data_IF_670811678275
#
_entry.id   IF_670811678275
#
_cell.length_a   1.000
_cell.length_b   1.000
_cell.length_c   1.000
_cell.angle_alpha   90.00
_cell.angle_beta   90.00
_cell.angle_gamma   90.00
#
_symmetry.space_group_name_H-M   'P 1'
#
loop_
_entity.id
_entity.type
_entity.pdbx_description
1 polymer ?
#
# COMPACT_ATOMS: atom_id res chain seq x y z
N UNK A 1 53.35 -34.36 -49.64
CA UNK A 1 53.39 -35.39 -50.19
C UNK A 1 52.58 -36.52 -49.84
N UNK A 2 51.74 -36.86 -50.62
CA UNK A 2 50.55 -38.02 -50.17
C UNK A 2 49.77 -37.55 -48.80
N UNK A 3 47.76 -37.81 -48.84
CA UNK A 3 47.36 -38.83 -49.63
C UNK A 3 47.70 -39.79 -48.59
N UNK A 4 46.05 -40.65 -48.55
CA UNK A 4 44.90 -40.44 -48.35
C UNK A 4 44.07 -40.66 -47.00
N UNK A 5 42.60 -40.99 -46.81
CA UNK A 5 41.17 -41.08 -47.84
C UNK A 5 40.32 -41.16 -46.37
N UNK A 6 39.09 -40.61 -46.34
CA UNK A 6 37.75 -40.80 -45.90
C UNK A 6 37.11 -39.97 -45.01
N UNK A 7 36.15 -39.48 -44.50
CA UNK A 7 34.58 -39.53 -45.51
C UNK A 7 33.77 -38.82 -45.34
N UNK A 8 32.84 -38.53 -45.89
CA UNK A 8 31.79 -37.27 -45.73
C UNK A 8 30.55 -38.73 -45.04
N UNK A 9 29.81 -37.79 -44.14
CA UNK A 9 28.62 -37.92 -43.75
C UNK A 9 27.96 -36.53 -43.50
N UNK A 10 27.27 -36.07 -44.81
CA UNK A 10 26.37 -34.90 -44.52
C UNK A 10 24.82 -34.88 -44.27
N UNK A 11 24.40 -35.38 -42.42
CA UNK A 11 23.29 -35.28 -42.22
C UNK A 11 22.34 -34.16 -42.57
N UNK A 12 21.75 -34.07 -43.51
CA UNK A 12 20.93 -33.12 -43.32
C UNK A 12 19.53 -33.81 -42.81
N UNK A 13 19.37 -32.85 -41.86
CA UNK A 13 17.98 -32.78 -40.47
C UNK A 13 17.04 -32.69 -41.93
N UNK A 14 15.94 -33.22 -42.12
CA UNK A 14 14.83 -33.17 -42.36
C UNK A 14 13.58 -32.79 -41.58
N UNK A 15 13.67 -31.49 -41.27
CA UNK A 15 12.18 -31.35 -39.92
C UNK A 15 11.29 -31.35 -40.84
N UNK A 16 10.52 -32.81 -40.59
CA UNK A 16 9.17 -33.20 -41.18
C UNK A 16 8.15 -32.45 -40.06
N UNK A 17 7.44 -31.27 -40.94
CA UNK A 17 6.37 -30.89 -40.05
C UNK A 17 5.23 -31.82 -39.93
N UNK A 18 5.34 -32.40 -38.53
CA UNK A 18 4.26 -33.28 -38.02
C UNK A 18 3.46 -32.70 -37.10
N UNK A 19 2.35 -32.09 -37.71
CA UNK A 19 1.15 -31.64 -36.64
C UNK A 19 0.67 -32.83 -35.24
N UNK A 20 0.57 -32.38 -34.24
CA UNK A 20 0.62 -33.03 -33.01
C UNK A 20 -0.10 -32.35 -32.63
N UNK A 21 -1.32 -32.60 -32.49
CA UNK A 21 -2.35 -31.92 -31.24
C UNK A 21 -2.28 -32.12 -29.74
N UNK A 22 -1.53 -32.10 -29.14
CA UNK A 22 -1.10 -32.45 -27.92
C UNK A 22 -1.26 -31.60 -26.38
N UNK A 23 -2.99 -31.77 -26.36
CA UNK A 23 -3.17 -30.69 -24.94
C UNK A 23 -2.86 -32.06 -23.65
N UNK A 24 -1.63 -31.98 -23.44
CA UNK A 24 -1.79 -32.82 -22.26
C UNK A 24 -1.26 -31.61 -20.90
N UNK A 25 -2.14 -32.25 -20.06
CA UNK A 25 -1.96 -30.95 -18.82
C UNK A 25 -0.39 -31.14 -18.13
N UNK A 26 0.01 -31.72 -18.59
CA UNK A 26 1.71 -32.22 -17.83
C UNK A 26 2.44 -30.74 -18.51
N UNK A 27 2.03 -30.35 -19.95
CA UNK A 27 2.88 -29.50 -20.66
C UNK A 27 2.21 -27.68 -20.16
N UNK A 28 1.16 -27.84 -19.29
CA UNK A 28 0.33 -26.56 -19.46
C UNK A 28 0.91 -26.51 -17.74
N UNK A 29 1.51 -27.30 -16.73
CA UNK A 29 1.63 -27.43 -15.45
C UNK A 29 3.40 -27.12 -15.55
N UNK A 30 4.15 -27.54 -17.09
CA UNK A 30 5.18 -27.01 -16.75
C UNK A 30 5.26 -25.34 -17.38
N UNK A 31 4.30 -25.19 -18.38
CA UNK A 31 4.38 -23.66 -18.62
C UNK A 31 3.84 -22.84 -17.22
N UNK A 32 3.05 -22.60 -16.72
CA UNK A 32 2.49 -22.39 -15.82
C UNK A 32 3.74 -22.29 -14.58
N UNK A 33 4.89 -23.62 -14.16
CA UNK A 33 5.84 -23.12 -13.02
C UNK A 33 6.73 -22.51 -13.96
N UNK A 34 7.37 -22.47 -15.50
CA UNK A 34 7.91 -21.54 -16.40
C UNK A 34 7.81 -19.58 -15.95
N UNK A 35 6.24 -19.91 -16.09
CA UNK A 35 5.64 -17.65 -15.80
C UNK A 35 5.80 -17.97 -14.25
N UNK A 36 5.67 -18.29 -13.08
CA UNK A 36 5.92 -19.05 -11.88
C UNK A 36 7.17 -18.16 -11.73
N UNK A 37 8.35 -18.83 -12.79
CA UNK A 37 10.02 -18.91 -12.24
C UNK A 37 10.15 -17.19 -13.09
N UNK A 38 9.80 -16.94 -14.47
CA UNK A 38 9.80 -15.52 -14.47
C UNK A 38 9.20 -14.59 -13.95
N UNK A 39 8.05 -15.10 -13.37
CA UNK A 39 7.94 -13.67 -12.50
C UNK A 39 8.29 -13.59 -11.25
N UNK A 40 9.41 -14.73 -10.41
CA UNK A 40 10.05 -14.31 -9.29
C UNK A 40 11.34 -13.98 -9.57
N UNK A 41 11.73 -14.06 -10.98
CA UNK A 41 12.97 -13.45 -11.84
C UNK A 41 12.83 -11.45 -11.89
N UNK A 42 11.19 -11.46 -12.31
CA UNK A 42 11.19 -10.38 -12.55
C UNK A 42 10.62 -9.38 -11.04
N UNK A 43 10.26 -10.04 -9.97
CA UNK A 43 9.86 -9.13 -8.99
C UNK A 43 11.97 -9.03 -8.21
N UNK A 44 12.54 -10.08 -8.47
CA UNK A 44 13.73 -10.08 -7.92
C UNK A 44 14.44 -8.80 -8.88
N UNK A 45 14.23 -8.63 -9.83
CA UNK A 45 14.64 -8.27 -10.67
C UNK A 45 15.06 -6.38 -10.59
N UNK A 46 13.32 -6.29 -10.50
CA UNK A 46 12.81 -5.05 -9.92
C UNK A 46 13.14 -4.58 -8.08
N UNK A 47 13.10 -5.76 -7.25
CA UNK A 47 13.51 -5.25 -6.24
C UNK A 47 15.16 -5.05 -5.63
N UNK A 48 15.95 -5.47 -6.44
CA UNK A 48 17.35 -5.23 -6.74
C UNK A 48 17.57 -3.45 -7.57
N UNK A 49 16.99 -3.43 -8.42
CA UNK A 49 16.90 -1.91 -8.81
C UNK A 49 16.32 -1.14 -7.36
N UNK A 50 15.13 -1.22 -7.26
CA UNK A 50 14.46 -0.53 -5.65
C UNK A 50 15.63 -0.08 -5.15
N UNK A 51 16.27 -1.09 -4.33
CA UNK A 51 17.73 -1.42 -2.99
C UNK A 51 18.95 -0.56 -4.07
N UNK A 52 19.10 -0.25 -5.14
CA UNK A 52 19.96 0.29 -5.62
C UNK A 52 19.58 1.80 -5.91
N UNK A 53 18.41 1.54 -6.08
CA UNK A 53 17.65 3.28 -6.44
C UNK A 53 17.80 4.01 -5.17
N UNK A 54 17.79 3.36 -3.66
CA UNK A 54 18.04 3.72 -2.36
C UNK A 54 19.00 4.03 -1.91
N UNK A 55 20.29 3.38 -2.51
CA UNK A 55 21.46 3.04 -2.05
C UNK A 55 21.86 4.47 -3.13
N UNK A 56 21.57 4.98 -4.07
CA UNK A 56 22.43 5.62 -4.71
C UNK A 56 21.55 7.11 -4.31
N UNK A 57 20.63 7.32 -4.07
CA UNK A 57 19.73 8.46 -3.40
C UNK A 57 20.68 8.50 -1.97
N UNK A 58 21.49 7.41 -0.99
CA UNK A 58 22.03 8.00 0.30
C UNK A 58 22.66 7.95 -0.06
N UNK A 59 23.84 7.76 -0.66
CA UNK A 59 25.16 8.24 -1.20
C UNK A 59 25.23 9.06 -1.61
N UNK A 60 24.10 10.24 -2.62
CA UNK A 60 24.23 11.32 -3.09
C UNK A 60 23.77 12.08 -1.98
N UNK A 61 23.18 11.61 -0.99
CA UNK A 61 22.60 12.42 0.48
C UNK A 61 24.32 12.36 1.31
N UNK A 62 24.57 11.45 1.78
CA UNK A 62 25.76 11.60 2.34
C UNK A 62 27.08 12.44 2.02
N UNK A 63 27.26 13.19 0.67
CA UNK A 63 27.78 13.98 0.04
C UNK A 63 27.41 15.62 -0.01
N UNK A 64 25.60 15.19 -0.10
CA UNK A 64 25.43 16.80 0.13
C UNK A 64 25.39 17.16 1.90
N UNK A 65 25.70 16.24 3.04
CA UNK A 65 25.57 16.65 4.30
C UNK A 65 27.04 17.10 4.52
N UNK A 66 28.12 16.33 3.53
CA UNK A 66 29.25 16.85 3.85
C UNK A 66 30.16 17.80 3.36
N UNK A 67 29.07 18.90 2.13
CA UNK A 67 28.70 19.62 1.40
C UNK A 67 28.57 20.91 2.35
N UNK A 68 27.14 20.67 3.00
CA UNK A 68 26.43 21.52 3.87
C UNK A 68 27.19 21.75 5.18
N UNK A 69 28.84 21.40 5.10
CA UNK A 69 29.03 21.49 6.70
C UNK A 69 30.07 22.97 7.32
N UNK A 70 29.87 23.89 6.18
CA UNK A 70 30.58 25.02 6.26
C UNK A 70 28.99 26.35 5.73
N UNK A 71 28.24 26.30 6.54
CA UNK A 71 27.26 27.70 5.30
C UNK A 71 25.91 28.06 6.22
N UNK A 72 25.67 29.35 6.69
CA UNK A 72 24.88 29.52 7.78
C UNK A 72 23.28 29.62 6.61
N UNK A 73 22.27 29.15 6.81
CA UNK A 73 21.03 28.85 5.66
C UNK A 73 20.92 30.02 5.71
N UNK A 74 20.27 31.28 5.03
CA UNK A 74 19.63 32.65 5.26
C UNK A 74 18.07 32.15 5.03
N UNK A 75 17.42 32.18 5.99
CA UNK A 75 15.77 31.64 6.31
C UNK A 75 15.05 32.07 4.56
N UNK A 76 14.63 31.11 3.73
CA UNK A 76 14.03 31.28 2.78
C UNK A 76 12.45 31.10 3.80
N UNK A 77 12.04 32.39 3.47
CA UNK A 77 10.24 32.39 4.00
C UNK A 77 9.44 31.67 3.59
N UNK A 78 8.52 30.99 4.34
CA UNK A 78 7.57 30.26 4.25
C UNK A 78 7.16 28.78 4.07
N UNK A 79 8.28 27.59 4.14
CA UNK A 79 8.15 26.35 4.58
C UNK A 79 8.61 26.07 5.97
N UNK A 80 7.60 25.66 6.49
CA UNK A 80 7.75 25.53 7.74
C UNK A 80 9.17 23.87 8.35
N UNK A 81 9.91 24.62 9.33
CA UNK A 81 10.29 23.70 9.62
C UNK A 81 10.33 22.16 10.15
N UNK A 82 10.75 20.88 9.52
CA UNK A 82 10.20 19.95 10.48
C UNK A 82 9.41 19.63 11.90
N UNK A 83 9.00 19.37 12.43
CA UNK A 83 8.24 19.03 14.14
C UNK A 83 9.31 17.98 14.76
N UNK A 84 10.02 17.09 13.88
CA UNK A 84 10.83 16.12 13.85
C UNK A 84 10.40 15.07 13.01
N UNK A 85 10.99 13.99 13.57
CA UNK A 85 10.79 12.67 12.59
C UNK A 85 8.99 12.25 12.31
N UNK A 86 7.98 11.92 13.36
CA UNK A 86 6.70 11.79 13.20
C UNK A 86 5.92 12.50 13.95
N UNK A 87 4.37 12.40 14.26
CA UNK A 87 3.33 13.06 14.75
C UNK A 87 3.63 12.99 16.50
N UNK A 88 4.45 11.82 16.62
CA UNK A 88 5.02 11.98 18.31
C UNK A 88 5.52 12.74 18.88
N UNK A 89 6.53 13.50 18.18
CA UNK A 89 7.41 14.82 18.28
C UNK A 89 7.11 15.95 17.99
N UNK A 90 5.87 16.54 17.72
CA UNK A 90 5.09 17.27 17.77
C UNK A 90 4.54 17.55 19.20
N UNK A 91 5.50 19.30 19.31
CA UNK A 91 5.58 19.23 21.12
C UNK A 91 3.85 20.07 21.62
N UNK A 92 2.84 20.21 20.50
CA UNK A 92 2.12 20.72 20.76
C UNK A 92 0.78 19.18 21.27
N UNK A 93 0.21 18.93 22.09
CA UNK A 93 -0.68 18.24 22.34
C UNK A 93 -2.28 18.89 21.29
N UNK A 94 -1.89 18.79 20.46
CA UNK A 94 -3.32 19.32 19.90
C UNK A 94 -3.12 18.68 18.20
N UNK A 95 -4.42 18.23 17.16
CA UNK A 95 -4.27 17.31 16.70
C UNK A 95 -4.69 18.69 15.05
N UNK A 96 -3.46 18.40 14.11
CA UNK A 96 -3.37 19.66 13.60
C UNK A 96 -2.34 19.43 12.34
N UNK A 97 -2.06 20.20 10.96
CA UNK A 97 -1.43 19.72 10.06
C UNK A 97 -0.07 20.03 10.36
N UNK A 98 1.30 19.16 10.14
CA UNK A 98 2.08 19.18 10.66
C UNK A 98 3.23 19.01 9.34
N UNK A 99 4.26 19.60 9.42
CA UNK A 99 5.62 18.91 8.63
C UNK A 99 6.53 17.74 9.53
N UNK A 100 6.89 16.85 9.10
CA UNK A 100 7.71 15.56 9.09
C UNK A 100 8.35 14.93 8.55
N UNK A 101 9.76 14.60 8.97
CA UNK A 101 11.15 14.32 8.35
C UNK A 101 11.42 12.91 8.91
N UNK A 102 10.52 12.03 8.67
CA UNK A 102 10.31 10.81 9.29
C UNK A 102 12.04 9.71 8.53
N UNK A 103 12.36 9.83 7.29
CA UNK A 103 13.72 9.20 7.01
C UNK A 103 14.56 10.47 6.41
N UNK A 104 14.97 11.10 7.87
CA UNK A 104 15.99 12.25 7.33
C UNK A 104 16.86 11.87 7.16
N UNK A 105 18.00 12.19 6.39
CA UNK A 105 17.70 13.28 5.51
C UNK A 105 17.40 12.61 4.15
N UNK A 106 16.87 11.59 4.13
CA UNK A 106 17.31 10.53 2.48
C UNK A 106 16.13 10.98 1.70
N UNK A 107 15.07 11.70 2.28
CA UNK A 107 13.80 12.09 1.53
C UNK A 107 13.26 13.57 1.69
N UNK A 108 12.36 13.98 0.69
CA UNK A 108 12.00 15.07 1.23
C UNK A 108 10.71 15.29 2.35
N UNK A 109 10.74 15.87 3.44
CA UNK A 109 10.10 15.72 4.36
C UNK A 109 8.45 16.15 4.12
N UNK A 110 7.56 15.56 4.97
CA UNK A 110 6.12 15.34 4.13
C UNK A 110 5.41 16.58 5.33
N UNK A 111 4.04 16.67 4.66
CA UNK A 111 3.26 17.24 5.30
C UNK A 111 1.77 16.17 5.68
N UNK A 112 1.82 16.50 7.17
CA UNK A 112 0.19 15.45 7.26
C UNK A 112 -0.46 15.57 8.48
N UNK A 113 -1.78 15.17 8.69
CA UNK A 113 -2.51 15.74 9.45
C UNK A 113 -1.88 14.44 10.60
N UNK A 114 -1.76 15.36 11.78
CA UNK A 114 -1.63 14.87 13.22
C UNK A 114 -2.76 14.22 14.17
N UNK A 115 -3.16 13.61 14.69
CA UNK A 115 -3.96 13.34 15.62
C UNK A 115 -3.49 13.29 17.41
N UNK A 116 -3.36 14.24 17.66
CA UNK A 116 -2.98 14.88 19.48
C UNK A 116 -4.21 14.21 20.42
N UNK A 117 -5.51 14.32 20.19
CA UNK A 117 -6.66 13.32 21.39
C UNK A 117 -6.27 12.20 21.28
N UNK A 118 -6.46 10.94 20.09
CA UNK A 118 -6.72 10.18 20.48
C UNK A 118 -5.91 9.07 20.96
N UNK A 119 -6.04 8.51 22.04
CA UNK A 119 -5.07 7.72 23.25
C UNK A 119 -3.44 7.72 23.27
N UNK A 120 -3.83 9.09 24.02
CA UNK A 120 -2.21 9.88 24.29
C UNK A 120 -1.28 10.39 22.79
N UNK A 121 -2.22 10.72 21.91
CA UNK A 121 -1.74 10.86 20.43
C UNK A 121 -0.55 10.64 20.16
N UNK A 122 0.64 11.30 18.98
CA UNK A 122 1.17 10.93 18.44
C UNK A 122 1.15 10.54 16.96
N UNK A 123 -0.30 10.29 16.69
CA UNK A 123 -0.69 9.56 15.48
C UNK A 123 -0.60 10.32 14.11
N UNK A 124 -0.34 9.58 13.22
CA UNK A 124 -0.09 10.07 11.55
C UNK A 124 -1.35 9.37 11.01
N UNK A 125 -2.90 10.40 10.76
CA UNK A 125 -3.79 10.02 9.91
C UNK A 125 -3.24 10.18 8.30
N UNK A 126 -3.75 8.48 8.02
CA UNK A 126 -3.42 8.18 6.30
C UNK A 126 -4.70 8.00 5.35
N UNK A 127 -5.70 8.10 6.30
CA UNK A 127 -6.78 8.16 5.65
C UNK A 127 -7.94 8.38 6.44
N UNK A 128 -8.94 9.24 5.84
CA UNK A 128 -9.95 10.04 6.68
C UNK A 128 -11.23 9.90 5.68
N UNK A 129 -12.57 9.33 6.30
CA UNK A 129 -13.62 9.51 5.56
C UNK A 129 -14.86 10.09 6.66
N UNK A 130 -15.95 11.07 6.30
CA UNK A 130 -17.03 11.51 6.90
C UNK A 130 -17.72 12.30 6.62
N UNK A 131 -17.58 12.69 5.10
CA UNK A 131 -18.99 13.60 4.20
C UNK A 131 -19.06 13.10 2.85
N UNK A 132 -18.22 12.32 2.16
CA UNK A 132 -18.21 11.84 1.07
C UNK A 132 -17.82 13.07 -0.38
N UNK A 133 -17.09 14.63 0.05
CA UNK A 133 -16.68 15.28 -0.45
C UNK A 133 -15.82 15.19 -1.45
N UNK A 134 -14.95 13.70 -1.08
CA UNK A 134 -13.89 13.20 -2.39
C UNK A 134 -14.18 11.61 -2.95
N UNK A 135 -14.12 11.88 -4.26
CA UNK A 135 -13.85 10.15 -4.81
C UNK A 135 -12.72 9.38 -4.81
N UNK A 136 -13.26 8.55 -4.20
CA UNK A 136 -12.26 7.67 -3.83
C UNK A 136 -11.92 6.23 -4.85
N UNK A 137 -12.87 6.43 -5.59
CA UNK A 137 -12.63 5.62 -6.95
C UNK A 137 -11.63 6.16 -7.72
N UNK A 138 -10.61 6.08 -7.52
CA UNK A 138 -9.02 6.23 -8.75
C UNK A 138 -8.33 5.42 -9.23
N UNK A 139 -7.52 5.83 -9.70
CA UNK A 139 -5.99 4.84 -10.28
C UNK A 139 -5.18 4.51 -9.41
N UNK A 140 -4.24 3.49 -10.21
CA UNK A 140 -3.10 3.21 -9.25
C UNK A 140 -1.99 4.49 -8.91
N UNK A 141 -1.67 5.84 -10.27
CA UNK A 141 -0.99 6.40 -9.47
C UNK A 141 -1.65 7.72 -8.57
N UNK A 142 -2.88 8.00 -8.71
CA UNK A 142 -3.66 8.63 -7.79
C UNK A 142 -3.40 8.31 -5.61
N UNK A 143 -3.84 6.82 -5.86
CA UNK A 143 -3.63 5.45 -5.04
C UNK A 143 -2.02 5.90 -4.36
N UNK A 144 -1.06 5.97 -5.57
CA UNK A 144 0.10 6.05 -4.92
C UNK A 144 0.88 7.24 -4.04
N UNK A 145 0.37 8.37 -5.01
CA UNK A 145 0.70 9.55 -4.88
C UNK A 145 -0.21 10.22 -3.42
N UNK A 146 -1.38 9.89 -3.20
CA UNK A 146 -2.04 10.41 -2.67
C UNK A 146 -2.89 11.47 -2.93
N UNK A 147 -4.36 11.58 -2.46
CA UNK A 147 -5.52 12.60 -2.94
C UNK A 147 -6.46 13.01 -1.87
N UNK A 148 -7.18 13.66 -2.25
CA UNK A 148 -8.01 14.47 -1.30
C UNK A 148 -7.47 16.05 -0.72
N UNK A 149 -7.61 16.37 1.01
CA UNK A 149 -7.07 17.20 1.49
C UNK A 149 -6.94 17.22 2.97
N UNK A 150 -6.28 17.62 3.97
CA UNK A 150 -5.45 17.26 5.06
C UNK A 150 -6.75 17.83 5.99
N UNK A 151 -7.41 19.01 5.38
CA UNK A 151 -8.65 19.55 6.66
C UNK A 151 -9.47 18.53 6.56
N UNK A 152 -9.83 17.70 5.11
CA UNK A 152 -11.44 16.96 5.01
C UNK A 152 -10.76 15.59 4.67
N UNK A 153 -11.83 15.06 3.59
CA UNK A 153 -11.29 13.41 3.29
C UNK A 153 -10.07 13.59 2.45
N UNK A 154 -9.27 12.42 2.86
CA UNK A 154 -8.19 12.17 2.04
C UNK A 154 -7.43 10.97 2.49
N UNK A 155 -6.70 10.67 0.90
CA UNK A 155 -5.57 9.35 0.83
C UNK A 155 -4.87 9.44 1.06
N UNK A 156 -3.57 9.65 2.03
CA UNK A 156 -2.19 9.79 2.37
C UNK A 156 -1.23 9.93 1.23
N UNK A 157 -1.49 8.38 0.38
CA UNK A 157 -0.63 8.21 -0.64
C UNK A 157 0.37 6.97 -0.28
N UNK A 158 0.15 5.82 -1.04
CA UNK A 158 1.03 3.78 -0.97
C UNK A 158 1.87 4.75 -0.23
N UNK A 159 2.88 5.89 -1.10
CA UNK A 159 4.67 5.94 -0.85
C UNK A 159 4.84 6.85 0.28
N UNK A 160 3.75 7.17 0.92
CA UNK A 160 3.68 8.04 2.21
C UNK A 160 3.91 7.21 3.14
N UNK A 161 3.15 6.17 3.22
CA UNK A 161 2.65 5.03 3.98
C UNK A 161 3.30 4.04 3.59
N UNK A 162 4.16 3.56 2.91
CA UNK A 162 5.04 2.84 2.15
C UNK A 162 6.76 3.48 3.45
N UNK A 163 6.62 4.67 3.31
CA UNK A 163 8.00 5.91 3.64
C UNK A 163 7.68 5.51 5.38
N UNK A 164 6.66 5.28 5.83
CA UNK A 164 6.56 6.09 7.41
C UNK A 164 6.64 4.83 8.07
N UNK A 165 5.42 3.83 7.08
CA UNK A 165 6.01 2.16 7.91
C UNK A 165 7.58 1.18 7.99
N UNK A 166 8.05 1.89 7.27
CA UNK A 166 9.57 1.27 6.94
C UNK A 166 10.52 1.31 6.96
N UNK A 167 10.63 2.95 7.98
CA UNK A 167 11.77 3.86 8.90
C UNK A 167 11.65 3.32 10.50
N UNK A 168 10.53 2.56 10.96
CA UNK A 168 10.72 1.97 11.93
C UNK A 168 9.02 1.38 11.98
N UNK A 169 9.01 -0.24 13.10
CA UNK A 169 7.65 -0.50 13.51
C UNK A 169 6.40 0.54 14.03
N UNK A 170 5.57 0.52 13.27
CA UNK A 170 4.50 1.33 13.63
C UNK A 170 2.99 -0.05 13.90
N UNK A 171 2.66 0.69 14.55
CA UNK A 171 0.99 0.15 15.28
C UNK A 171 -0.43 1.26 14.05
N UNK A 172 -1.41 0.57 13.76
CA UNK A 172 -2.10 0.96 13.14
C UNK A 172 -3.57 0.69 14.21
N UNK A 173 -3.99 2.70 13.52
CA UNK A 173 -5.23 2.13 14.32
C UNK A 173 -6.61 2.37 13.61
N UNK A 174 -7.69 1.84 13.00
CA UNK A 174 -8.94 1.99 12.35
C UNK A 174 -9.38 2.24 13.45
N UNK A 175 -10.65 4.03 13.19
CA UNK A 175 -11.53 4.43 14.07
C UNK A 175 -12.68 4.38 13.25
N UNK A 176 -13.79 4.04 13.86
CA UNK A 176 -15.05 4.18 12.87
C UNK A 176 -16.69 4.47 13.80
N UNK A 177 -17.11 4.97 12.92
CA UNK A 177 -18.42 5.09 13.42
C UNK A 177 -19.69 5.20 12.23
N UNK A 178 -21.10 4.35 12.88
CA UNK A 178 -21.79 4.46 12.02
C UNK A 178 -23.17 5.78 12.18
N UNK A 179 -24.11 5.53 11.72
CA UNK A 179 -25.12 6.85 11.21
C UNK A 179 -26.15 7.15 12.97
N UNK A 180 -25.85 6.04 13.28
CA UNK A 180 -26.88 5.55 14.44
C UNK A 180 -25.92 6.44 15.57
N UNK A 181 -24.73 6.82 15.49
CA UNK A 181 -23.74 7.34 16.31
C UNK A 181 -22.74 6.37 16.95
N UNK A 182 -22.98 5.08 16.93
CA UNK A 182 -21.95 4.03 17.66
C UNK A 182 -20.55 3.87 17.06
N UNK A 183 -19.90 4.35 17.85
CA UNK A 183 -18.14 4.36 17.78
C UNK A 183 -17.72 3.40 17.99
N UNK A 184 -16.49 2.85 17.15
CA UNK A 184 -15.92 1.64 17.74
C UNK A 184 -14.15 1.39 16.55
N UNK A 185 -13.81 0.50 17.44
CA UNK A 185 -12.06 0.78 16.76
C UNK A 185 -11.90 -0.87 16.63
N UNK A 186 -10.55 -0.79 15.73
CA UNK A 186 -9.89 -1.82 15.29
C UNK A 186 -8.59 -1.68 15.83
N UNK A 187 -7.63 -2.11 16.05
CA UNK A 187 -6.31 -1.71 17.09
C UNK A 187 -4.88 -3.04 16.73
N UNK A 188 -4.19 -2.61 15.66
CA UNK A 188 -3.54 -3.41 15.03
C UNK A 188 -1.69 -3.40 15.41
N UNK A 189 -0.95 -4.09 16.55
CA UNK A 189 -0.16 -4.08 17.48
C UNK A 189 1.26 -3.80 16.22
N UNK A 190 0.88 -3.91 15.54
CA UNK A 190 2.00 -3.61 14.19
C UNK A 190 1.48 -3.56 12.85
N UNK A 191 1.68 -2.89 12.04
CA UNK A 191 1.30 -2.51 10.80
C UNK A 191 2.42 -2.04 9.51
N UNK A 192 2.35 -2.90 8.69
CA UNK A 192 3.30 -2.49 7.35
C UNK A 192 3.10 -2.96 6.07
N UNK A 193 3.38 -1.80 5.07
CA UNK A 193 3.06 -2.18 3.57
C UNK A 193 4.59 -2.60 3.04
N UNK A 194 4.44 -2.89 2.07
CA UNK A 194 5.34 -3.13 0.87
C UNK A 194 6.15 -1.77 0.30
N UNK A 195 6.87 -1.88 -0.81
CA UNK A 195 7.29 -1.28 -2.02
C UNK A 195 6.23 -1.51 -3.11
N UNK A 196 6.17 -0.63 -4.02
CA UNK A 196 5.18 -0.60 -5.20
C UNK A 196 5.92 -1.74 -6.50
N UNK A 197 6.90 -2.25 -6.32
CA UNK A 197 7.49 -4.13 -6.38
C UNK A 197 6.89 -5.13 -5.79
N UNK A 198 6.41 -4.98 -4.47
CA UNK A 198 5.48 -5.58 -3.51
C UNK A 198 3.78 -5.15 -4.06
N UNK A 199 3.90 -4.35 -4.82
CA UNK A 199 2.43 -4.21 -5.21
C UNK A 199 1.77 -3.22 -3.90
N UNK A 200 2.51 -2.87 -3.08
CA UNK A 200 1.65 -1.93 -1.94
C UNK A 200 1.28 -3.38 -0.95
N UNK A 201 1.87 -4.31 -0.77
CA UNK A 201 0.91 -5.53 -0.07
C UNK A 201 0.94 -5.34 1.46
N UNK A 202 0.14 -5.45 1.97
CA UNK A 202 0.11 -5.89 3.64
C UNK A 202 1.42 -6.88 4.25
N UNK A 203 2.43 -6.21 4.34
CA UNK A 203 3.72 -7.40 4.76
C UNK A 203 3.78 -7.63 6.23
N UNK A 204 3.30 -6.91 7.29
CA UNK A 204 3.14 -7.24 8.15
C UNK A 204 1.68 -6.38 9.39
N UNK A 205 0.90 -7.47 9.95
CA UNK A 205 -0.33 -6.84 10.42
C UNK A 205 -0.33 -7.70 11.79
N UNK A 206 -0.24 -7.15 12.65
CA UNK A 206 0.01 -7.70 14.04
C UNK A 206 -1.16 -8.27 14.81
N UNK A 207 -1.20 -8.73 16.49
CA UNK A 207 -3.06 -9.28 16.68
C UNK A 207 -4.12 -8.14 16.98
N UNK A 208 -4.91 -8.25 16.67
CA UNK A 208 -5.81 -7.36 16.55
C UNK A 208 -6.13 -7.02 18.30
N UNK A 209 -5.65 -5.88 19.03
CA UNK A 209 -6.34 -5.63 20.38
C UNK A 209 -5.53 -4.11 20.58
N UNK A 210 -6.84 -3.69 21.26
CA UNK A 210 -7.98 -4.04 21.17
C UNK A 210 -8.86 -4.18 19.77
N UNK A 211 -9.95 -4.87 19.91
CA UNK A 211 -10.67 -5.63 18.53
C UNK A 211 -11.98 -5.54 19.11
N UNK A 212 -12.52 -3.86 19.64
CA UNK A 212 -13.83 -3.44 19.52
C UNK A 212 -14.85 -3.77 18.23
N UNK A 213 -14.29 -3.76 17.37
CA UNK A 213 -14.86 -3.33 15.59
C UNK A 213 -15.11 -4.90 15.30
N UNK A 214 -14.09 -5.94 15.42
CA UNK A 214 -13.59 -7.10 15.24
C UNK A 214 -12.59 -6.88 14.19
N UNK A 215 -11.90 -7.92 13.65
CA UNK A 215 -10.66 -8.10 12.98
C UNK A 215 -10.80 -8.70 11.36
N UNK A 216 -11.75 -7.27 10.61
CA UNK A 216 -11.73 -7.90 9.33
C UNK A 216 -10.42 -7.20 8.53
N UNK A 217 -9.25 -7.07 8.90
CA UNK A 217 -8.69 -6.60 8.14
C UNK A 217 -7.25 -7.20 8.16
N UNK A 218 -8.01 -8.95 8.80
CA UNK A 218 -7.05 -10.40 8.66
C UNK A 218 -6.59 -10.70 7.70
N UNK A 219 -8.01 -10.79 6.86
CA UNK A 219 -7.67 -11.81 5.41
C UNK A 219 -6.87 -11.00 4.10
N UNK A 220 -7.12 -9.38 4.73
CA UNK A 220 -5.51 -8.17 4.28
C UNK A 220 -4.33 -8.86 4.03
N UNK A 221 -4.01 -9.10 5.43
CA UNK A 221 -2.54 -9.54 5.15
C UNK A 221 -1.95 -10.41 4.55
N UNK A 222 -0.47 -10.24 3.71
CA UNK A 222 -0.15 -10.29 2.52
C UNK A 222 -0.88 -10.33 1.23
N UNK A 223 -2.36 -9.50 1.33
CA UNK A 223 -2.51 -9.22 -0.32
C UNK A 223 -1.82 -8.03 -0.51
N UNK A 224 -1.79 -7.76 -1.99
CA UNK A 224 -1.38 -6.76 -2.45
C UNK A 224 -2.32 -5.51 -3.10
N UNK A 225 -2.49 -4.38 -2.77
CA UNK A 225 -3.50 -3.07 -3.39
C UNK A 225 -3.70 -3.90 -5.07
N UNK A 226 -5.04 -3.27 -4.82
CA UNK A 226 -5.29 -3.24 -6.52
C UNK A 226 -6.50 -1.94 -6.58
N UNK A 227 -6.05 -1.62 -7.40
CA UNK A 227 -7.19 -0.48 -8.18
C UNK A 227 -8.12 -0.54 -9.18
N UNK A 228 -8.96 -0.49 -9.92
CA UNK A 228 -9.63 -0.11 -11.18
C UNK A 228 -8.49 -0.81 -12.36
N UNK A 229 -7.61 0.29 -12.78
CA UNK A 229 -7.01 -0.02 -13.50
C UNK A 229 -5.56 -0.69 -12.99
N UNK A 230 -5.23 -1.49 -12.35
CA UNK A 230 -4.27 -2.57 -11.39
C UNK A 230 -4.90 -3.30 -10.79
N UNK A 231 -5.39 -4.63 -11.38
CA UNK A 231 -5.87 -5.54 -10.60
C UNK A 231 -4.74 -6.92 -9.78
N UNK A 232 -4.62 -7.02 -8.33
CA UNK A 232 -4.39 -7.91 -8.19
C UNK A 232 -4.59 -8.73 -6.77
N UNK A 233 -5.73 -8.61 -6.65
CA UNK A 233 -6.74 -9.48 -6.02
C UNK A 233 -7.41 -10.90 -6.82
N UNK A 234 -7.45 -11.95 -5.83
CA UNK A 234 -7.55 -13.18 -6.24
C UNK A 234 -8.76 -13.78 -6.53
N UNK A 235 -9.70 -13.26 -6.88
CA UNK A 235 -10.92 -12.83 -7.55
C UNK A 235 -10.72 -13.53 -8.93
N UNK A 236 -12.49 -14.06 -9.49
CA UNK A 236 -12.75 -14.14 -10.75
C UNK A 236 -12.73 -12.91 -11.56
N UNK A 237 -12.59 -12.04 -11.23
CA UNK A 237 -13.17 -9.99 -12.01
C UNK A 237 -12.62 -9.41 -10.75
N UNK A 238 -12.07 -8.11 -11.30
CA UNK A 238 -11.44 -6.61 -10.49
C UNK A 238 -12.26 -6.34 -9.44
N UNK A 239 -12.18 -6.82 -7.91
CA UNK A 239 -12.72 -6.52 -6.94
C UNK A 239 -12.38 -4.76 -6.42
N UNK A 240 -12.03 -3.69 -6.89
CA UNK A 240 -11.19 -2.19 -7.03
C UNK A 240 -12.42 -1.87 -8.07
N UNK A 241 -13.11 -2.04 -9.32
CA UNK A 241 -13.58 -2.11 -10.14
C UNK A 241 -15.27 -2.30 -9.70
N UNK A 242 -15.44 -3.31 -9.04
CA UNK A 242 -17.02 -3.88 -8.28
C UNK A 242 -17.30 -2.96 -6.97
N UNK A 243 -16.00 -3.46 -5.84
CA UNK A 243 -16.52 -2.35 -4.56
C UNK A 243 -16.16 -0.84 -4.96
N UNK A 244 -15.62 0.15 -5.75
CA UNK A 244 -15.24 1.00 -5.88
C UNK A 244 -14.19 1.60 -5.04
N UNK A 245 -13.47 1.29 -4.82
CA UNK A 245 -12.17 1.45 -4.41
C UNK A 245 -10.48 1.22 -4.97
N UNK A 246 -9.35 1.46 -4.07
CA UNK A 246 -8.44 1.31 -3.90
C UNK A 246 -8.14 0.61 -2.79
N UNK A 247 -7.79 -0.91 -2.57
CA UNK A 247 -7.37 -1.62 -1.34
C UNK A 247 -7.02 -2.35 -1.34
N UNK A 248 -6.27 -3.44 -0.46
CA UNK A 248 -5.68 -4.70 -0.54
C UNK A 248 -6.47 -6.06 -0.80
N UNK A 249 -6.97 -6.18 -1.40
CA UNK A 249 -7.81 -6.68 -2.09
C UNK A 249 -7.80 -8.52 -1.97
N UNK A 250 -8.31 -9.23 -1.16
CA UNK A 250 -8.18 -10.66 -1.37
C UNK A 250 -9.07 -11.52 -2.54
N UNK A 251 -9.94 -12.35 -2.39
CA UNK A 251 -11.10 -12.51 -2.98
C UNK A 251 -12.12 -11.38 -2.57
N UNK A 252 -11.62 -10.54 -2.75
CA UNK A 252 -12.71 -9.20 -2.99
C UNK A 252 -11.80 -8.85 -1.00
N UNK A 253 -13.23 -8.45 -0.40
CA UNK A 253 -13.21 -7.59 1.07
C UNK A 253 -13.90 -8.46 2.33
N UNK A 254 -13.18 -8.41 3.92
CA UNK A 254 -13.72 -7.75 4.72
C UNK A 254 -14.53 -6.39 5.22
N UNK A 255 -13.05 -5.81 4.67
CA UNK A 255 -13.47 -4.05 4.86
C UNK A 255 -13.07 -3.16 3.95
N UNK A 256 -13.54 -2.41 3.56
CA UNK A 256 -13.23 -1.86 2.53
C UNK A 256 -13.77 -0.02 2.27
N UNK A 257 -12.74 0.39 3.40
CA UNK A 257 -12.54 1.63 4.01
C UNK A 257 -12.42 2.70 2.86
N UNK A 258 -12.27 2.59 1.57
CA UNK A 258 -11.78 3.54 0.52
C UNK A 258 -13.07 3.20 -0.38
N UNK A 259 -14.16 2.53 0.20
CA UNK A 259 -15.82 2.17 -1.32
C UNK A 259 -16.31 3.49 -1.15
N UNK A 260 -17.07 3.42 -1.67
CA UNK A 260 -18.06 4.87 -2.27
C UNK A 260 -18.64 5.14 -1.25
N UNK A 261 -18.84 6.83 -0.75
CA UNK A 261 -19.38 7.17 0.42
C UNK A 261 -20.94 7.22 0.35
N UNK A 262 -21.83 5.84 0.93
CA UNK A 262 -23.03 5.42 0.58
C UNK A 262 -23.72 5.62 2.43
N UNK A 263 -24.72 5.96 2.46
CA UNK A 263 -25.61 6.34 3.88
C UNK A 263 -26.11 5.24 4.72
N UNK A 264 -25.77 4.56 5.20
CA UNK A 264 -26.42 3.34 6.44
C UNK A 264 -26.62 2.46 5.63
N UNK A 265 -28.01 2.10 5.65
CA UNK A 265 -28.53 0.85 5.18
C UNK A 265 -28.41 0.90 3.89
N UNK A 266 -27.86 -0.21 2.73
CA UNK A 266 -27.76 -0.22 0.97
C UNK A 266 -28.54 -1.24 0.83
N UNK A 267 -28.87 -0.70 -0.41
CA UNK A 267 -29.78 -2.01 -1.26
C UNK A 267 -29.22 -2.96 -1.71
N UNK A 268 -29.66 -3.84 -2.32
CA UNK A 268 -29.25 -5.08 -3.03
C UNK A 268 -27.89 -4.48 -4.45
N UNK A 269 -28.82 -3.86 -5.21
CA UNK A 269 -27.50 -3.56 -6.09
C UNK A 269 -26.16 -2.18 -5.86
N UNK A 270 -26.14 -2.02 -4.27
CA UNK A 270 -24.85 -1.35 -2.84
C UNK A 270 -24.62 -2.45 -2.49
N UNK A 271 -24.60 -3.70 -2.22
CA UNK A 271 -24.46 -4.76 -1.04
C UNK A 271 -22.47 -4.55 -1.43
N UNK A 272 -21.51 -4.13 -0.22
CA UNK A 272 -20.53 -4.40 -0.49
C UNK A 272 -20.10 -3.09 -1.11
N UNK A 273 -20.42 -2.14 -1.68
CA UNK A 273 -19.47 -1.46 -2.60
C UNK A 273 -19.46 0.12 -1.76
N UNK A 274 -20.11 0.29 -0.47
CA UNK A 274 -19.78 1.39 0.80
C UNK A 274 -18.38 1.51 1.46
N UNK A 275 -18.50 2.36 2.69
CA UNK A 275 -17.48 1.97 3.87
C UNK A 275 -17.82 0.33 4.43
N UNK A 276 -17.00 -0.39 3.96
CA UNK A 276 -17.82 -1.30 4.77
C UNK A 276 -16.43 -2.12 6.17
N UNK A 277 -17.00 -2.74 6.51
CA UNK A 277 -16.44 -3.34 7.87
C UNK A 277 -17.00 -4.78 8.25
N UNK A 278 -17.22 -5.30 7.62
CA UNK A 278 -17.78 -6.04 7.91
C UNK A 278 -18.42 -7.32 9.48
N UNK A 279 -17.29 -6.98 10.10
CA UNK A 279 -17.59 -7.56 11.92
C UNK A 279 -18.34 -6.58 12.70
N UNK A 280 -18.57 -5.44 12.34
CA UNK A 280 -19.15 -4.44 13.14
C UNK A 280 -20.62 -4.17 12.59
N UNK A 281 -20.84 -4.09 10.84
CA UNK A 281 -21.66 -3.56 10.13
C UNK A 281 -22.78 -4.67 9.13
N UNK A 282 -22.27 -5.42 8.77
CA UNK A 282 -22.23 -6.92 7.78
C UNK A 282 -21.65 -6.07 6.53
N UNK A 283 -22.41 -6.56 5.54
CA UNK A 283 -22.39 -6.66 4.04
C UNK A 283 -23.40 -5.45 2.99
N UNK A 284 -24.01 -5.64 4.01
CA UNK A 284 -25.49 -3.88 3.92
C UNK A 284 -25.34 -2.86 4.69
N UNK A 285 -23.95 -2.96 5.10
CA UNK A 285 -24.47 -1.09 5.79
C UNK A 285 -22.94 -0.05 5.79
N UNK A 286 -23.17 0.54 5.18
CA UNK A 286 -22.07 1.58 5.16
C UNK A 286 -22.04 2.98 6.16
N UNK A 287 -20.86 2.94 6.48
CA UNK A 287 -20.32 3.88 7.69
C UNK A 287 -20.41 5.06 7.63
N UNK A 288 -20.75 5.78 8.71
CA UNK A 288 -20.57 7.10 8.94
C UNK A 288 -19.07 8.24 8.42
N UNK A 289 -18.35 7.49 9.85
CA UNK A 289 -16.72 7.82 9.41
C UNK A 289 -15.80 7.35 9.69
N UNK A 290 -14.99 7.21 8.84
CA UNK A 290 -13.76 6.45 9.14
C UNK A 290 -12.64 6.89 8.99
N UNK A 291 -11.41 7.11 10.04
CA UNK A 291 -10.04 7.31 10.23
C UNK A 291 -9.05 6.01 10.21
N UNK A 292 -8.37 6.05 9.46
CA UNK A 292 -7.08 5.05 9.46
C UNK A 292 -5.79 6.00 9.75
N UNK A 293 -5.05 5.27 11.01
CA UNK A 293 -3.84 6.18 11.65
C UNK A 293 -3.04 5.15 11.94
N UNK A 294 -1.39 5.82 12.14
CA UNK A 294 -0.78 4.82 11.97
C UNK A 294 0.49 5.54 12.93
N UNK A 295 1.19 5.07 13.96
CA UNK A 295 1.92 5.66 15.00
C UNK A 295 3.33 4.74 15.37
N UNK A 296 4.67 5.45 15.25
CA UNK A 296 5.52 4.47 15.56
C UNK A 296 5.47 3.73 16.90
N UNK A 297 5.80 2.64 17.48
CA UNK A 297 6.07 1.92 18.46
C UNK A 297 7.15 2.00 19.17
N UNK A 298 7.31 2.32 20.35
CA UNK A 298 8.36 2.46 21.37
C UNK A 298 8.85 1.26 21.09
N UNK A 299 10.79 1.36 20.93
CA UNK A 299 11.10 -0.06 21.61
C UNK A 299 11.55 0.27 22.76
#
# INVERSE_FOLDING_TARGET
MRSILGSLLIVFIICFETESQGSGYGYEMITARLDSLQGLESDLLTYTNDTVQQLSKMVQLLTRMQLNGSGNPAAVPGLAVPVGASCRDVPSRVSGIYRIDPDHPFNEPMTVLCDQQYEGGGWTVIQRRFDGSVNFFRDWQDYKRGFGTLHGEFWLGLEHIYRLTNVAPHELAVVMEDFDGVSVAARYQKFRIGAETLNYGVMELGSCNPCGAGDSMRIHLNESFSTYDRDRSKAAFNCAAVFKGGWWFYRCHRCNLNGEYLKGKLTEAQDSQGLMWMDFRGDKYSLKSTKMMIRPIKR
#
